data_IF_610148909913
#
_entry.id   IF_610148909913
#
_cell.length_a   1.000
_cell.length_b   1.000
_cell.length_c   1.000
_cell.angle_alpha   90.00
_cell.angle_beta   90.00
_cell.angle_gamma   90.00
#
_symmetry.space_group_name_H-M   'P 1'
#
loop_
_entity.id
_entity.type
_entity.pdbx_description
1 polymer ?
#
# COMPACT_ATOMS: atom_id res chain seq x y z
N UNK A 1 -2.11 15.48 6.97
CA UNK A 1 -2.78 14.06 7.25
C UNK A 1 -3.13 13.67 8.47
N UNK A 2 -4.42 12.81 8.96
CA UNK A 2 -5.10 12.90 9.67
C UNK A 2 -4.40 11.19 10.26
N UNK A 3 -4.68 11.21 11.56
CA UNK A 3 -4.30 10.03 12.03
C UNK A 3 -4.76 8.63 11.95
N UNK A 4 -6.03 8.88 10.74
CA UNK A 4 -6.27 7.46 10.19
C UNK A 4 -5.06 6.93 9.51
N UNK A 5 -4.70 8.10 8.49
CA UNK A 5 -3.85 7.99 7.28
C UNK A 5 -2.59 7.71 7.88
N UNK A 6 -2.21 8.24 8.28
CA UNK A 6 -1.21 7.78 9.20
C UNK A 6 -1.13 6.17 9.60
N UNK A 7 -1.98 5.79 10.19
CA UNK A 7 -2.03 4.40 10.41
C UNK A 7 -2.47 3.38 9.00
N UNK A 8 -2.78 3.86 8.43
CA UNK A 8 -3.71 3.32 6.90
C UNK A 8 -1.59 3.20 5.98
N UNK A 9 -0.99 4.14 5.87
CA UNK A 9 0.39 4.32 5.30
C UNK A 9 1.14 3.23 6.03
N UNK A 10 1.52 3.35 7.20
CA UNK A 10 1.86 2.15 8.08
C UNK A 10 1.25 0.75 7.50
N UNK A 11 0.12 0.76 7.32
CA UNK A 11 -0.56 -0.73 6.75
C UNK A 11 0.49 -0.88 5.68
N UNK A 12 0.09 -0.21 4.83
CA UNK A 12 0.61 0.05 3.52
C UNK A 12 1.77 -0.56 2.51
N UNK A 13 2.58 0.56 3.44
CA UNK A 13 4.04 -0.06 3.77
C UNK A 13 4.80 -1.34 4.15
N UNK A 14 3.81 -1.57 4.96
CA UNK A 14 3.69 -3.30 5.96
C UNK A 14 4.26 -4.35 4.34
N UNK A 15 3.11 -4.05 3.70
CA UNK A 15 2.66 -5.13 2.63
C UNK A 15 3.39 -4.70 1.37
N UNK A 16 4.11 -3.60 0.88
CA UNK A 16 4.52 -3.13 -0.08
C UNK A 16 5.91 -3.79 -0.37
N UNK A 17 6.44 -4.03 -1.60
CA UNK A 17 7.66 -4.52 -2.55
C UNK A 17 7.52 -5.74 -2.44
N UNK A 18 8.55 -6.11 -3.49
CA UNK A 18 8.44 -7.33 -4.10
C UNK A 18 8.76 -8.69 -3.04
N UNK A 19 9.60 -8.38 -2.36
CA UNK A 19 9.13 -9.80 -1.12
C UNK A 19 7.57 -10.24 -0.33
N UNK A 20 7.36 -8.56 -0.51
CA UNK A 20 6.05 -8.72 0.61
C UNK A 20 4.83 -9.21 -0.84
N UNK A 21 5.08 -9.23 -1.84
CA UNK A 21 4.34 -9.49 -2.88
C UNK A 21 4.75 -10.88 -3.42
N UNK A 22 5.65 -11.25 -3.70
CA UNK A 22 6.75 -12.86 -3.51
C UNK A 22 6.00 -13.83 -2.37
N UNK A 23 5.88 -13.34 -1.19
CA UNK A 23 5.41 -13.69 -0.16
C UNK A 23 3.70 -14.23 -0.21
N UNK A 24 3.31 -12.91 -0.77
CA UNK A 24 1.88 -12.96 -0.68
C UNK A 24 1.31 -12.23 0.49
N UNK A 25 1.58 -11.63 0.83
CA UNK A 25 1.23 -11.28 2.11
C UNK A 25 0.21 -10.39 2.15
N UNK A 26 -0.56 -10.65 3.45
CA UNK A 26 -2.29 -9.85 3.83
C UNK A 26 -1.91 -9.33 4.72
N UNK A 27 -2.63 -8.20 5.11
CA UNK A 27 -2.43 -8.58 6.66
C UNK A 27 -4.43 -7.39 6.86
N UNK A 28 -4.78 -7.18 8.04
CA UNK A 28 -6.55 -6.77 8.27
C UNK A 28 -6.13 -5.56 8.33
N UNK A 29 -6.70 -4.52 8.08
CA UNK A 29 -7.22 -2.90 8.14
C UNK A 29 -7.99 -2.57 8.20
N UNK A 30 -8.89 -2.56 9.50
CA UNK A 30 -10.65 -2.50 9.69
C UNK A 30 -11.48 -3.56 9.10
N UNK A 31 -12.20 -2.98 8.48
CA UNK A 31 -13.19 -4.51 7.40
C UNK A 31 -12.44 -5.02 6.29
N UNK A 32 -11.20 -4.32 5.97
CA UNK A 32 -10.43 -4.79 4.92
C UNK A 32 -9.52 -5.30 4.59
N UNK A 33 -9.44 -6.48 3.85
CA UNK A 33 -7.99 -7.10 3.88
C UNK A 33 -6.58 -6.31 2.49
N UNK A 34 -5.71 -5.74 3.24
CA UNK A 34 -4.72 -5.48 2.20
C UNK A 34 -3.94 -6.59 1.67
N UNK A 35 -3.91 -6.53 0.59
CA UNK A 35 -2.86 -7.63 -0.09
C UNK A 35 -1.63 -7.23 -0.73
N UNK A 36 -0.58 -8.04 -0.41
CA UNK A 36 0.44 -7.21 -1.09
C UNK A 36 0.85 -7.03 -2.55
N UNK A 37 1.65 -5.59 -2.70
CA UNK A 37 1.51 -4.97 -4.05
C UNK A 37 3.32 -4.38 -4.15
N UNK A 38 3.39 -4.43 -5.34
CA UNK A 38 4.36 -4.08 -6.00
C UNK A 38 4.65 -3.70 -7.47
N UNK A 39 5.48 -2.24 -7.39
CA UNK A 39 5.17 -1.70 -8.75
C UNK A 39 6.86 -2.02 -9.75
N UNK A 40 6.75 -2.36 -10.69
CA UNK A 40 7.85 -2.65 -11.52
C UNK A 40 8.93 -1.92 -10.81
N UNK A 41 10.39 -1.89 -10.97
CA UNK A 41 11.66 -0.73 -10.59
C UNK A 41 11.23 0.03 -9.37
N UNK A 42 10.42 -0.79 -8.69
CA UNK A 42 10.40 -0.09 -6.93
C UNK A 42 10.23 -1.56 -6.49
N UNK A 43 11.51 -1.99 -5.70
CA UNK A 43 11.78 -3.17 -4.85
C UNK A 43 11.62 -3.03 -3.80
N UNK A 44 11.46 -2.05 -2.82
CA UNK A 44 11.33 -1.92 -1.49
C UNK A 44 10.40 -0.55 -1.42
N UNK A 45 9.94 -0.45 -0.10
CA UNK A 45 9.37 0.96 -0.09
C UNK A 45 10.24 2.04 -0.02
N UNK A 46 11.34 2.16 0.50
CA UNK A 46 12.56 2.84 0.47
C UNK A 46 12.72 3.61 -0.98
N UNK A 47 12.61 2.63 -1.96
CA UNK A 47 13.08 3.43 -3.36
C UNK A 47 11.68 3.99 -3.80
N UNK A 48 10.78 3.59 -3.49
CA UNK A 48 9.17 4.16 -3.98
C UNK A 48 9.29 5.66 -3.01
N UNK A 49 9.12 5.33 -1.51
CA UNK A 49 9.28 6.92 -0.71
C UNK A 49 10.80 7.63 -1.34
N UNK A 50 11.65 7.44 -2.04
CA UNK A 50 12.34 8.37 -2.44
C UNK A 50 11.86 9.25 -3.90
N UNK A 51 11.23 8.58 -4.39
CA UNK A 51 10.60 9.19 -5.55
C UNK A 51 9.19 9.95 -5.22
N UNK A 52 8.06 8.92 -4.37
CA UNK A 52 6.72 9.48 -4.03
C UNK A 52 6.96 10.14 -2.69
N UNK A 53 5.90 10.97 -2.75
CA UNK A 53 4.99 11.52 -1.44
C UNK A 53 4.38 10.34 -0.47
N UNK A 54 4.20 10.10 0.61
CA UNK A 54 3.28 9.67 1.16
C UNK A 54 2.05 9.45 1.06
N UNK A 55 0.99 11.01 0.73
CA UNK A 55 -0.51 10.70 0.12
C UNK A 55 0.02 10.13 -1.22
N UNK A 56 0.75 10.40 -2.58
CA UNK A 56 1.11 9.80 -3.72
C UNK A 56 0.91 8.37 -3.65
N UNK A 57 1.78 7.51 -2.45
CA UNK A 57 1.69 6.50 -2.06
C UNK A 57 0.48 5.73 -1.99
N UNK A 58 -0.35 6.49 -0.84
CA UNK A 58 -1.81 6.18 -0.92
C UNK A 58 -2.59 6.10 -1.90
N UNK A 59 -2.71 7.21 -2.58
CA UNK A 59 -3.02 7.55 -3.80
C UNK A 59 -3.42 6.47 -4.91
N UNK A 60 -2.02 5.89 -5.10
CA UNK A 60 -1.66 4.85 -5.56
C UNK A 60 -2.44 3.42 -5.38
N UNK A 61 -2.15 3.13 -4.17
CA UNK A 61 -2.62 2.16 -3.45
C UNK A 61 -4.35 2.03 -3.83
N UNK A 62 -4.85 3.22 -3.37
CA UNK A 62 -6.40 3.46 -3.48
C UNK A 62 -7.06 3.29 -5.21
N UNK A 63 -6.19 3.73 -6.04
CA UNK A 63 -6.15 3.78 -7.32
C UNK A 63 -6.30 1.97 -7.79
N UNK A 64 -5.32 1.35 -7.31
CA UNK A 64 -5.12 -0.27 -7.55
C UNK A 64 -6.30 -0.94 -6.39
N UNK A 65 -7.14 -0.09 -5.69
CA UNK A 65 -8.39 -1.16 -5.19
C UNK A 65 -9.59 -0.86 -5.97
N UNK A 66 -9.65 0.43 -6.25
CA UNK A 66 -10.64 1.25 -7.31
C UNK A 66 -10.87 0.46 -8.27
N UNK A 67 -9.74 0.00 -9.05
CA UNK A 67 -9.41 -0.83 -10.23
C UNK A 67 -10.25 -2.23 -9.89
N UNK A 68 -9.68 -2.88 -9.01
CA UNK A 68 -10.04 -3.67 -8.68
C UNK A 68 -11.49 -3.68 -7.98
N UNK A 69 -12.19 -3.33 -8.16
CA UNK A 69 -13.70 -2.65 -7.65
C UNK A 69 -13.63 -2.92 -5.85
N UNK A 70 -12.55 -2.77 -5.16
CA UNK A 70 -12.63 -3.00 -3.72
C UNK A 70 -13.25 -1.34 -3.15
N UNK A 71 -14.07 -0.82 -2.43
CA UNK A 71 -14.32 0.15 -1.83
C UNK A 71 -13.14 -0.09 -0.60
N UNK A 72 -12.29 0.86 -0.32
CA UNK A 72 -11.80 1.20 0.79
C UNK A 72 -12.67 2.19 1.59
N UNK A 73 -12.58 2.23 2.72
CA UNK A 73 -13.64 3.62 3.46
C UNK A 73 -12.83 4.38 4.53
#
# INVERSE_FOLDING_TARGET
MSEKDEKRLKAVKTIYGKEAFEKGLKIKYGNNTFVAWWILGYDTIEELEANKTDDEILEMHDERYRAEGIKIS
#
